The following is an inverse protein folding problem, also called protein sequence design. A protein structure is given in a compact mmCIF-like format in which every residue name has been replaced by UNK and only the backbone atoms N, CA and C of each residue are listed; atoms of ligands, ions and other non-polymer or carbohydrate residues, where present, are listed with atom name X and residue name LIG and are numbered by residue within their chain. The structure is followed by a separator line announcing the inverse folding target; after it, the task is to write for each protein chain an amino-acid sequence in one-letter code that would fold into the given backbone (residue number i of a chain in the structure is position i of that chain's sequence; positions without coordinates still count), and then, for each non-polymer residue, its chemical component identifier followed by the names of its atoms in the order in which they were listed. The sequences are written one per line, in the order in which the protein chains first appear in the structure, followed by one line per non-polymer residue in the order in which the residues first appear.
data_IF_895962560886
#
_entry.id   IF_895962560886
#
_cell.length_a   1.000
_cell.length_b   1.000
_cell.length_c   1.000
_cell.angle_alpha   90.00
_cell.angle_beta   90.00
_cell.angle_gamma   90.00
#
_symmetry.space_group_name_H-M   'P 1'
#
loop_
_entity.id
_entity.type
_entity.pdbx_description
1 polymer ?
#
# COMPACT_ATOMS: atom_id res chain seq x y z
N UNK A 1 15.81 15.83 -5.69
CA UNK A 1 14.03 15.79 -6.21
C UNK A 1 13.96 15.85 -7.60
N UNK A 2 14.52 15.86 -8.08
CA UNK A 2 14.45 16.12 -9.44
C UNK A 2 14.02 15.07 -9.98
N UNK A 3 15.28 13.85 -10.13
CA UNK A 3 15.34 12.48 -10.34
C UNK A 3 14.26 11.53 -9.78
N UNK A 4 14.46 11.48 -8.27
CA UNK A 4 13.04 11.04 -7.16
C UNK A 4 11.51 11.41 -7.63
N UNK A 5 11.67 12.82 -8.45
CA UNK A 5 10.23 13.10 -8.95
C UNK A 5 9.97 12.34 -10.30
N UNK A 6 10.88 11.99 -10.84
CA UNK A 6 11.03 11.58 -12.52
C UNK A 6 11.15 12.93 -12.89
N UNK A 7 11.90 13.85 -12.96
CA UNK A 7 11.27 14.83 -13.95
C UNK A 7 11.70 14.60 -15.68
N UNK A 8 11.07 14.49 -16.55
CA UNK A 8 11.56 14.28 -17.83
C UNK A 8 12.74 15.31 -18.20
N UNK A 9 13.00 16.53 -18.27
CA UNK A 9 13.69 17.77 -18.70
C UNK A 9 15.09 17.18 -17.80
N UNK A 10 15.60 16.10 -16.47
CA UNK A 10 16.48 15.90 -15.69
C UNK A 10 17.42 14.41 -16.61
N UNK A 11 16.13 13.32 -17.54
CA UNK A 11 16.50 12.18 -18.12
C UNK A 11 16.97 12.38 -19.33
N UNK A 12 16.49 13.97 -20.01
CA UNK A 12 16.16 14.20 -21.41
C UNK A 12 15.56 12.86 -22.16
N UNK A 13 14.23 13.06 -21.88
CA UNK A 13 13.35 11.98 -22.21
C UNK A 13 12.16 12.55 -23.08
N UNK A 14 12.25 12.26 -23.87
CA UNK A 14 11.21 12.49 -25.09
C UNK A 14 10.48 11.53 -25.60
N UNK A 15 10.42 10.50 -24.96
CA UNK A 15 9.57 9.29 -25.48
C UNK A 15 9.36 8.62 -24.37
N UNK A 16 8.20 7.76 -23.96
CA UNK A 16 8.00 6.96 -23.02
C UNK A 16 8.54 5.37 -23.09
N UNK A 17 8.56 4.59 -22.42
CA UNK A 17 9.37 3.25 -22.19
C UNK A 17 8.17 2.14 -24.06
N UNK A 18 7.69 2.80 -24.27
CA UNK A 18 6.60 2.12 -25.22
C UNK A 18 7.02 2.88 -26.99
N UNK A 19 7.58 3.35 -26.67
CA UNK A 19 8.17 4.64 -27.41
C UNK A 19 7.07 5.91 -28.30
N UNK A 20 5.87 5.67 -26.74
CA UNK A 20 4.87 7.26 -27.21
C UNK A 20 5.75 8.76 -26.93
N UNK A 21 5.37 9.00 -27.59
CA UNK A 21 5.97 10.94 -27.34
C UNK A 21 5.10 11.17 -26.11
N UNK A 22 6.12 11.67 -25.29
CA UNK A 22 6.07 12.44 -23.92
C UNK A 22 5.09 13.59 -24.48
N UNK A 23 3.67 14.20 -23.99
CA UNK A 23 2.62 14.84 -24.26
C UNK A 23 2.97 16.20 -23.35
N UNK A 24 3.21 17.17 -23.93
CA UNK A 24 3.53 19.01 -23.84
C UNK A 24 2.54 18.87 -22.22
N UNK A 25 3.03 19.08 -21.26
CA UNK A 25 2.51 18.83 -19.75
C UNK A 25 3.20 18.17 -19.14
N UNK A 26 3.00 17.05 -19.61
CA UNK A 26 3.89 15.43 -18.67
C UNK A 26 5.23 16.01 -18.23
N UNK A 27 5.44 16.44 -16.92
CA UNK A 27 6.66 17.10 -16.41
C UNK A 27 7.31 16.19 -15.71
N UNK A 28 6.98 15.51 -14.86
CA UNK A 28 7.18 13.82 -14.56
C UNK A 28 6.81 13.05 -14.06
N UNK A 29 7.31 12.02 -13.81
CA UNK A 29 6.78 10.65 -13.54
C UNK A 29 7.27 9.56 -14.30
N UNK A 30 6.36 8.23 -13.89
CA UNK A 30 7.02 6.79 -14.34
C UNK A 30 7.36 6.75 -16.33
N UNK A 31 6.47 7.45 -16.76
CA UNK A 31 6.72 7.71 -18.45
C UNK A 31 7.78 8.37 -18.49
N UNK A 32 8.89 8.60 -17.56
CA UNK A 32 9.80 9.73 -17.86
C UNK A 32 11.30 8.59 -16.82
N UNK A 33 11.06 8.36 -15.98
CA UNK A 33 12.09 7.32 -15.16
C UNK A 33 11.31 6.05 -15.43
N UNK A 34 11.55 5.23 -16.64
CA UNK A 34 11.81 3.52 -16.58
C UNK A 34 12.61 3.19 -16.84
N UNK A 35 12.59 1.66 -16.99
CA UNK A 35 13.90 0.70 -16.84
C UNK A 35 14.92 1.40 -17.85
N UNK A 36 16.04 1.27 -17.00
CA UNK A 36 17.54 1.91 -17.86
C UNK A 36 17.63 3.22 -18.13
N UNK A 37 16.74 3.84 -17.14
CA UNK A 37 16.83 5.35 -17.30
C UNK A 37 17.84 5.68 -16.00
N UNK A 38 18.92 6.27 -16.13
CA UNK A 38 19.36 7.13 -15.10
C UNK A 38 19.72 8.28 -14.48
N UNK A 39 19.25 8.54 -13.48
CA UNK A 39 19.68 10.18 -13.23
C UNK A 39 21.01 10.46 -13.10
N UNK A 40 21.48 11.57 -13.52
CA UNK A 40 22.58 12.06 -14.03
C UNK A 40 23.49 11.90 -12.44
N UNK A 41 24.47 11.50 -12.04
CA UNK A 41 25.31 11.40 -10.65
C UNK A 41 26.06 12.87 -10.65
N UNK A 42 26.47 13.75 -10.35
CA UNK A 42 27.54 14.79 -10.41
C UNK A 42 28.32 14.25 -10.84
N UNK A 43 29.17 14.49 -11.65
CA UNK A 43 30.32 13.97 -12.56
C UNK A 43 31.14 13.05 -11.47
N UNK A 44 32.03 12.11 -12.62
CA UNK A 44 33.17 11.07 -12.20
C UNK A 44 32.61 10.29 -10.71
N UNK A 45 32.19 8.95 -11.15
CA UNK A 45 32.56 7.72 -10.25
C UNK A 45 31.13 6.81 -9.70
N UNK A 46 30.48 7.12 -10.91
CA UNK A 46 29.14 6.20 -10.38
C UNK A 46 29.26 4.65 -11.27
N UNK A 47 30.65 4.29 -11.23
CA UNK A 47 30.47 2.85 -11.92
C UNK A 47 31.13 1.98 -10.20
N UNK A 48 30.11 1.78 -9.97
CA UNK A 48 29.90 1.09 -8.49
C UNK A 48 30.68 -0.14 -8.33
N UNK A 49 31.58 -0.56 -8.00
CA UNK A 49 32.32 -1.58 -8.08
C UNK A 49 31.53 -2.94 -7.99
N UNK A 50 31.65 -3.85 -8.96
CA UNK A 50 30.87 -5.34 -9.29
C UNK A 50 31.37 -5.45 -7.80
N UNK A 51 29.92 -6.11 -7.03
CA UNK A 51 30.54 -6.74 -5.69
C UNK A 51 29.60 -8.22 -6.25
N UNK A 52 30.47 -9.11 -5.43
CA UNK A 52 29.56 -10.28 -5.31
C UNK A 52 28.95 -10.53 -3.55
N UNK A 53 27.26 -10.44 -3.87
CA UNK A 53 26.99 -10.91 -2.66
C UNK A 53 26.72 -12.13 -2.38
N UNK A 54 26.83 -12.60 -1.45
CA UNK A 54 26.37 -14.18 -1.11
C UNK A 54 25.13 -14.34 -0.06
N UNK A 55 23.80 -14.69 -0.88
CA UNK A 55 22.45 -14.52 0.26
C UNK A 55 22.81 -16.12 1.35
N UNK A 56 23.12 -16.18 2.48
CA UNK A 56 22.60 -17.60 3.00
C UNK A 56 21.22 -16.70 3.79
N UNK A 57 20.60 -18.02 3.56
CA UNK A 57 19.09 -17.66 4.12
C UNK A 57 18.66 -19.02 5.13
N UNK A 58 18.00 -19.02 5.96
CA UNK A 58 17.24 -20.39 6.73
C UNK A 58 16.15 -20.08 6.72
N UNK A 59 15.18 -21.00 6.13
CA UNK A 59 13.83 -20.98 6.22
C UNK A 59 13.39 -21.63 6.95
N UNK A 60 12.31 -21.13 8.29
CA UNK A 60 12.07 -21.99 9.48
C UNK A 60 10.13 -22.37 8.70
N UNK A 61 10.12 -23.75 8.86
CA UNK A 61 8.30 -23.34 8.89
C UNK A 61 8.02 -23.94 9.78
N UNK A 62 6.51 -24.26 10.01
CA UNK A 62 5.67 -24.36 10.79
C UNK A 62 4.22 -25.09 10.15
N UNK A 63 3.87 -27.17 10.74
CA UNK A 63 2.75 -27.25 10.26
C UNK A 63 1.71 -26.36 10.42
N UNK A 64 0.85 -26.52 9.56
CA UNK A 64 -0.63 -25.63 9.66
C UNK A 64 -1.80 -26.22 8.79
N UNK A 65 -2.60 -26.36 9.45
CA UNK A 65 -4.00 -26.77 9.13
C UNK A 65 -4.65 -25.63 8.29
N UNK A 66 -5.74 -26.08 6.84
CA UNK A 66 -6.68 -25.47 7.06
C UNK A 66 -7.96 -24.62 8.04
N UNK A 67 -7.98 -25.04 8.59
CA UNK A 67 -8.46 -24.43 9.92
C UNK A 67 -7.95 -23.53 10.93
N UNK A 68 -6.75 -23.58 10.99
CA UNK A 68 -5.79 -22.85 11.50
C UNK A 68 -5.75 -21.28 10.72
N UNK A 69 -5.82 -21.54 9.38
CA UNK A 69 -5.24 -19.74 8.26
C UNK A 69 -6.32 -19.77 7.45
N UNK A 70 -6.76 -18.40 8.16
CA UNK A 70 -7.77 -18.05 6.97
C UNK A 70 -7.03 -17.53 5.87
N UNK A 71 -7.73 -17.38 4.83
CA UNK A 71 -7.34 -16.67 3.50
C UNK A 71 -7.37 -15.10 3.58
N UNK A 72 -6.77 -14.19 3.37
CA UNK A 72 -6.85 -12.59 3.30
C UNK A 72 -6.81 -12.85 1.69
N UNK A 73 -7.44 -10.90 1.59
CA UNK A 73 -7.94 -10.85 0.44
C UNK A 73 -6.89 -9.14 0.25
N UNK A 74 -6.43 -9.03 -0.89
CA UNK A 74 -5.22 -7.71 -0.88
C UNK A 74 -6.46 -6.60 -1.52
N UNK A 75 -6.17 -5.39 -1.01
CA UNK A 75 -7.15 -4.81 -1.56
C UNK A 75 -6.21 -3.50 -1.77
N UNK A 76 -6.00 -2.56 -2.90
CA UNK A 76 -5.20 -1.09 -3.12
C UNK A 76 -6.19 -0.18 -3.72
N UNK A 77 -5.98 1.23 -2.39
CA UNK A 77 -6.60 2.38 -2.92
C UNK A 77 -6.07 2.86 -3.94
N UNK A 78 -6.57 4.02 -4.94
CA UNK A 78 -5.81 4.67 -5.19
C UNK A 78 -6.17 6.12 -5.24
N UNK A 79 -5.35 7.32 -4.68
CA UNK A 79 -6.54 8.50 -4.75
C UNK A 79 -6.25 9.27 -6.50
N UNK A 80 -5.47 8.66 -7.12
CA UNK A 80 -5.60 9.30 -8.38
C UNK A 80 -6.67 8.62 -9.33
N UNK A 81 -7.37 7.61 -8.68
CA UNK A 81 -8.44 6.92 -9.69
C UNK A 81 -7.83 6.37 -10.66
N UNK A 82 -7.14 5.10 -10.51
CA UNK A 82 -6.50 4.36 -11.32
C UNK A 82 -5.28 5.23 -12.56
N UNK A 83 -5.04 6.25 -12.04
CA UNK A 83 -4.41 6.72 -12.32
C UNK A 83 -2.35 6.85 -12.28
N UNK A 84 -2.65 5.56 -11.18
CA UNK A 84 -1.53 5.00 -10.84
C UNK A 84 -0.56 6.28 -10.33
N UNK A 85 -0.20 7.77 -10.64
CA UNK A 85 0.54 8.96 -10.01
C UNK A 85 -0.75 10.10 -10.65
N UNK A 86 -0.31 11.56 -9.42
CA UNK A 86 -0.28 12.78 -9.87
C UNK A 86 0.28 13.26 -10.01
N UNK A 87 0.22 14.73 -9.88
CA UNK A 87 0.99 16.06 -9.74
C UNK A 87 0.48 16.66 -8.25
N UNK A 88 1.00 16.95 -7.58
CA UNK A 88 0.93 17.73 -6.58
C UNK A 88 1.44 19.79 -6.75
N UNK A 89 0.64 20.14 -7.10
CA UNK A 89 0.81 21.96 -7.42
C UNK A 89 1.21 22.46 -6.09
N UNK A 90 2.29 23.97 -6.26
CA UNK A 90 2.55 24.28 -5.26
C UNK A 90 1.47 25.52 -4.85
N UNK A 91 1.12 25.64 -3.49
CA UNK A 91 0.04 26.22 -3.47
C UNK A 91 0.50 27.56 -2.34
N UNK A 92 1.60 27.49 -1.87
CA UNK A 92 2.37 28.24 -0.69
C UNK A 92 2.89 29.59 -1.07
N UNK A 93 2.87 29.63 -2.74
CA UNK A 93 3.69 30.99 -2.78
C UNK A 93 2.41 32.37 -2.95
N UNK A 94 3.30 32.61 -1.34
CA UNK A 94 2.26 33.88 -0.93
C UNK A 94 1.76 34.52 0.87
N UNK A 95 2.53 34.10 1.35
CA UNK A 95 3.17 34.50 2.70
C UNK A 95 1.45 34.78 4.14
N UNK A 96 1.00 34.02 3.71
CA UNK A 96 -0.48 33.03 4.82
C UNK A 96 0.32 32.25 5.55
N UNK A 97 0.25 32.74 6.85
CA UNK A 97 1.11 31.10 7.27
C UNK A 97 0.19 29.88 8.21
N UNK A 98 -0.40 29.38 7.04
CA UNK A 98 -0.91 27.67 6.92
C UNK A 98 -0.06 26.66 6.83
N UNK A 99 -0.96 25.84 6.85
CA UNK A 99 0.01 24.31 6.71
C UNK A 99 -0.02 24.17 5.17
N UNK A 100 0.77 24.07 4.37
CA UNK A 100 1.29 23.77 3.28
C UNK A 100 1.07 22.36 2.99
N UNK A 101 -0.24 21.90 2.98
CA UNK A 101 -0.88 20.65 2.78
C UNK A 101 -1.45 20.41 1.05
N UNK A 102 -1.36 19.54 0.80
CA UNK A 102 -2.01 18.98 -0.50
C UNK A 102 -2.94 17.37 0.20
N UNK A 103 -4.31 18.06 -0.09
CA UNK A 103 -5.20 16.87 0.78
C UNK A 103 -6.11 16.03 -0.82
N UNK A 104 -5.36 14.68 -1.27
CA UNK A 104 -6.40 13.68 -2.54
C UNK A 104 -7.16 12.88 -1.42
N UNK A 105 -8.13 12.56 -1.99
CA UNK A 105 -9.17 11.64 -1.17
C UNK A 105 -10.02 10.97 -2.44
N UNK A 106 -10.11 9.64 -2.31
CA UNK A 106 -10.83 8.87 -3.04
C UNK A 106 -11.86 7.72 -2.25
N UNK A 107 -13.03 7.77 -2.54
CA UNK A 107 -13.85 6.42 -2.60
C UNK A 107 -14.15 5.27 -2.96
N UNK A 108 -13.99 3.85 -2.61
CA UNK A 108 -14.08 3.14 -3.46
C UNK A 108 -14.72 2.08 -2.27
N UNK A 109 -15.77 1.22 -2.82
CA UNK A 109 -16.49 0.58 -2.33
C UNK A 109 -15.98 -0.67 -2.42
N UNK A 110 -15.80 -1.61 -0.76
CA UNK A 110 -15.24 -2.74 -0.99
C UNK A 110 -16.30 -3.88 -1.34
N UNK A 111 -15.24 -4.69 -2.52
CA UNK A 111 -16.32 -5.92 -3.15
C UNK A 111 -16.52 -6.64 -2.14
N UNK A 112 -15.64 -7.57 -0.96
CA UNK A 112 -16.09 -7.82 -0.27
C UNK A 112 -14.93 -7.34 1.21
N UNK A 113 -16.17 -7.82 2.23
CA UNK A 113 -15.78 -6.78 3.60
C UNK A 113 -15.29 -7.99 4.19
N UNK A 114 -14.62 -7.84 5.41
CA UNK A 114 -13.86 -8.73 6.60
C UNK A 114 -13.40 -7.91 7.49
N UNK A 115 -12.20 -8.82 8.29
CA UNK A 115 -11.62 -9.26 9.29
C UNK A 115 -10.10 -7.51 8.93
N UNK A 116 -9.62 -6.24 9.07
CA UNK A 116 -9.07 -5.72 8.39
C UNK A 116 -7.73 -6.23 9.06
N UNK A 117 -6.29 -7.00 8.66
CA UNK A 117 -5.39 -7.17 9.58
C UNK A 117 -4.01 -6.99 9.50
N UNK A 118 -4.26 -5.97 7.91
CA UNK A 118 -2.92 -5.04 7.91
C UNK A 118 -3.09 -3.81 7.07
N UNK A 119 -2.87 -2.83 7.52
CA UNK A 119 -2.98 -1.51 6.54
C UNK A 119 -1.13 -1.17 6.75
N UNK A 120 -0.96 -0.45 4.74
CA UNK A 120 0.18 0.59 4.93
C UNK A 120 -0.39 1.67 3.66
N UNK A 121 -0.01 2.49 3.94
CA UNK A 121 0.05 3.61 2.79
C UNK A 121 1.51 3.47 2.01
N UNK A 122 1.61 3.91 0.40
CA UNK A 122 2.63 3.82 -0.18
C UNK A 122 2.68 5.71 -0.54
N UNK A 123 3.97 6.01 -0.66
CA UNK A 123 3.61 7.90 -1.33
C UNK A 123 5.17 7.69 -1.88
N UNK A 124 5.11 8.86 -2.26
CA UNK A 124 6.53 9.64 -2.85
C UNK A 124 7.15 10.95 -2.31
N UNK A 125 8.29 11.30 -2.56
CA UNK A 125 8.71 11.90 -1.62
C UNK A 125 8.01 13.41 -1.86
N UNK A 126 7.97 14.21 -0.51
CA UNK A 126 6.76 14.99 -0.03
C UNK A 126 5.55 14.73 0.13
N UNK A 127 5.28 13.18 0.62
CA UNK A 127 4.39 12.47 1.16
C UNK A 127 4.55 12.56 2.77
N UNK A 128 3.18 13.02 3.47
CA UNK A 128 3.68 13.30 4.94
C UNK A 128 2.90 12.00 5.47
N UNK A 129 1.51 11.36 5.00
CA UNK A 129 1.14 10.09 5.30
C UNK A 129 -0.46 10.26 4.49
N UNK A 130 -0.84 9.28 4.96
CA UNK A 130 -2.11 8.69 4.55
C UNK A 130 -3.24 8.11 4.93
N UNK A 131 -4.14 7.99 5.09
CA UNK A 131 -5.43 7.65 6.38
C UNK A 131 -6.13 6.88 5.40
N UNK A 132 -7.34 5.86 6.03
CA UNK A 132 -8.19 5.01 5.46
C UNK A 132 -9.55 4.95 6.60
N UNK A 133 -10.93 5.20 5.83
CA UNK A 133 -12.04 5.71 6.96
C UNK A 133 -13.05 4.80 5.91
N UNK A 134 -13.60 4.33 7.50
CA UNK A 134 -14.96 3.72 7.32
C UNK A 134 -16.03 4.51 6.61
N UNK A 135 -17.07 4.35 6.14
CA UNK A 135 -18.14 4.98 5.73
C UNK A 135 -18.97 5.98 6.93
N UNK A 136 -18.48 5.66 7.99
CA UNK A 136 -19.12 6.15 8.81
C UNK A 136 -18.50 7.33 9.61
N UNK A 137 -17.03 7.59 8.67
CA UNK A 137 -16.10 8.27 9.29
C UNK A 137 -15.10 8.33 10.08
N UNK A 138 -15.30 6.52 10.55
CA UNK A 138 -14.12 6.09 11.69
C UNK A 138 -12.86 5.52 10.95
N UNK A 139 -11.82 6.00 11.75
CA UNK A 139 -10.23 5.95 10.96
C UNK A 139 -10.12 4.20 11.12
N UNK A 140 -9.77 3.65 10.22
CA UNK A 140 -9.87 2.06 10.48
C UNK A 140 -8.36 1.87 10.23
N UNK A 141 -7.44 2.91 9.56
CA UNK A 141 -5.77 2.82 9.66
C UNK A 141 -5.01 4.29 9.48
N UNK A 142 -4.05 4.53 10.00
CA UNK A 142 -3.32 5.63 9.63
C UNK A 142 -2.27 5.22 9.28
N UNK A 143 -1.30 5.69 8.73
CA UNK A 143 0.36 5.53 7.63
C UNK A 143 0.85 6.39 7.66
N UNK A 144 1.43 6.91 8.42
CA UNK A 144 2.69 8.02 8.69
C UNK A 144 4.05 7.99 7.79
N UNK A 145 4.55 8.62 7.13
CA UNK A 145 5.60 8.99 6.20
C UNK A 145 6.90 9.12 7.36
N UNK A 146 7.80 8.20 7.15
CA UNK A 146 9.67 8.67 8.05
C UNK A 146 9.95 8.74 6.92
N UNK A 147 10.77 10.06 7.15
CA UNK A 147 12.01 10.24 6.29
C UNK A 147 13.20 10.30 6.99
N UNK A 148 14.45 9.76 5.73
CA UNK A 148 15.43 9.66 6.06
C UNK A 148 16.41 11.15 6.51
N UNK A 149 17.19 11.12 7.47
CA UNK A 149 18.04 12.32 7.67
C UNK A 149 19.27 12.16 7.47
N UNK A 150 20.36 11.34 7.07
CA UNK A 150 21.70 11.32 6.42
C UNK A 150 22.00 10.96 5.02
N UNK A 151 22.84 10.23 4.89
CA UNK A 151 23.40 10.31 3.37
C UNK A 151 23.61 8.29 3.38
N UNK A 152 23.11 7.58 4.09
CA UNK A 152 23.47 5.87 3.75
C UNK A 152 22.49 5.50 3.45
N UNK A 153 22.60 3.93 2.57
CA UNK A 153 21.75 3.77 1.71
C UNK A 153 19.91 3.00 3.00
N UNK A 154 18.85 3.79 2.75
CA UNK A 154 17.82 3.58 3.53
C UNK A 154 17.75 4.41 4.65
N UNK A 155 18.03 5.36 4.66
CA UNK A 155 18.32 6.61 5.78
C UNK A 155 18.71 7.92 4.75
N UNK A 156 18.58 8.11 3.45
CA UNK A 156 18.79 8.96 2.86
C UNK A 156 17.66 10.74 3.05
N UNK A 157 18.16 11.56 3.47
CA UNK A 157 17.99 12.72 3.77
C UNK A 157 16.68 13.29 2.70
N UNK A 158 15.71 13.69 2.55
CA UNK A 158 14.80 14.02 1.86
C UNK A 158 13.58 12.59 1.27
N UNK A 159 14.21 11.73 1.76
CA UNK A 159 13.32 10.31 1.22
C UNK A 159 12.46 9.61 2.02
N UNK A 160 11.45 9.34 1.65
CA UNK A 160 10.72 8.66 2.63
C UNK A 160 11.08 7.04 2.64
N UNK A 161 11.83 6.85 3.54
CA UNK A 161 12.63 5.68 4.10
C UNK A 161 11.83 4.51 4.76
N UNK A 162 10.52 4.88 5.31
CA UNK A 162 9.85 3.93 6.02
C UNK A 162 8.24 4.71 6.07
N UNK A 163 6.89 3.58 6.02
CA UNK A 163 5.49 3.91 6.44
C UNK A 163 5.28 2.73 7.62
N UNK A 164 4.49 3.98 8.46
CA UNK A 164 4.44 3.27 9.37
C UNK A 164 3.09 2.36 9.14
N UNK A 165 2.65 0.80 9.78
CA UNK A 165 1.69 0.14 9.40
C UNK A 165 0.87 0.08 10.81
N UNK A 166 -0.37 -0.63 10.02
CA UNK A 166 -1.53 -1.12 11.06
C UNK A 166 -1.54 -2.32 11.08
N UNK A 167 -1.58 -2.98 12.31
CA UNK A 167 -2.00 -4.50 12.72
C UNK A 167 -3.03 -4.58 13.61
N UNK A 168 -4.23 -4.38 13.06
CA UNK A 168 -5.48 -4.36 14.30
C UNK A 168 -5.69 -5.96 14.34
N UNK A 169 -6.01 -6.37 15.75
CA UNK A 169 -6.07 -7.67 16.15
C UNK A 169 -7.36 -8.16 15.25
N UNK A 170 -7.69 -9.59 14.70
CA UNK A 170 -8.90 -9.68 14.28
C UNK A 170 -10.03 -9.62 14.87
N UNK A 171 -11.22 -9.06 14.40
CA UNK A 171 -12.56 -8.83 14.78
C UNK A 171 -12.24 -7.13 15.38
N UNK A 172 -10.96 -6.45 15.42
CA UNK A 172 -11.40 -5.46 16.21
C UNK A 172 -11.14 -4.26 14.99
N UNK A 173 -10.70 -3.93 13.87
CA UNK A 173 -11.03 -3.89 12.71
C UNK A 173 -12.29 -4.21 11.54
N UNK A 174 -13.94 -3.93 11.44
CA UNK A 174 -14.17 -4.89 10.27
C UNK A 174 -15.09 -3.78 9.72
N UNK A 175 -14.62 -4.59 8.19
CA UNK A 175 -15.48 -3.91 6.99
C UNK A 175 -16.69 -4.73 6.25
N UNK A 176 -17.76 -4.05 5.90
CA UNK A 176 -18.99 -4.72 5.07
C UNK A 176 -18.96 -4.73 4.09
N UNK A 177 -19.17 -6.01 3.59
CA UNK A 177 -19.30 -6.37 1.56
C UNK A 177 -19.83 -4.97 1.02
N UNK A 178 -19.36 -4.02 0.24
CA UNK A 178 -19.93 -2.79 -0.42
C UNK A 178 -19.51 -1.48 0.50
N UNK A 179 -18.81 -1.63 1.48
CA UNK A 179 -18.72 -0.61 2.74
C UNK A 179 -17.83 0.38 1.96
N UNK A 180 -18.08 1.70 1.42
CA UNK A 180 -17.14 2.83 0.87
C UNK A 180 -16.35 2.61 1.55
N UNK A 181 -15.03 2.93 1.58
CA UNK A 181 -14.23 3.03 2.05
C UNK A 181 -13.30 4.49 1.74
N UNK A 182 -12.89 5.47 2.63
CA UNK A 182 -12.36 6.86 1.64
C UNK A 182 -10.78 6.51 2.45
N UNK A 183 -10.05 6.32 1.16
CA UNK A 183 -8.71 7.00 1.77
C UNK A 183 -8.45 8.72 1.60
N UNK A 184 -7.43 9.20 2.60
CA UNK A 184 -6.93 10.29 2.34
C UNK A 184 -5.78 10.39 2.50
N UNK A 185 -5.07 10.75 0.97
CA UNK A 185 -3.58 10.89 1.10
C UNK A 185 -2.78 12.89 1.32
N UNK A 186 -1.99 12.99 2.11
CA UNK A 186 -1.52 14.28 2.48
C UNK A 186 -0.11 14.18 1.72
N UNK A 187 0.18 15.48 1.24
CA UNK A 187 1.23 15.54 0.70
C UNK A 187 1.83 17.22 0.93
N UNK A 188 3.45 17.41 1.10
CA UNK A 188 3.57 18.68 1.60
C UNK A 188 3.20 19.69 -0.19
N UNK A 189 2.68 20.63 0.03
CA UNK A 189 2.33 21.55 -1.37
C UNK A 189 3.35 22.81 -1.23
N UNK A 190 4.49 23.20 -0.15
CA UNK A 190 5.49 24.42 -0.24
C UNK A 190 6.25 23.92 -1.92
N UNK A 191 6.13 23.07 -2.31
CA UNK A 191 6.51 22.99 -3.64
C UNK A 191 6.07 21.96 -4.75
N UNK A 192 6.31 22.26 -5.74
CA UNK A 192 5.36 21.27 -6.77
C UNK A 192 6.03 19.78 -6.63
N UNK A 193 5.36 18.65 -6.75
CA UNK A 193 5.71 17.45 -6.96
C UNK A 193 5.03 16.37 -7.78
N UNK A 194 6.52 15.89 -8.80
CA UNK A 194 5.63 15.25 -10.08
C UNK A 194 5.73 14.05 -9.79
N UNK A 195 4.72 12.98 -10.42
CA UNK A 195 4.64 11.61 -10.34
C UNK A 195 4.36 11.03 -8.82
N UNK A 196 3.79 11.60 -8.17
CA UNK A 196 3.70 10.92 -6.61
C UNK A 196 2.33 10.44 -6.76
N UNK A 197 2.41 9.19 -5.41
CA UNK A 197 1.46 8.12 -5.38
C UNK A 197 1.27 8.30 -4.30
N UNK A 198 -0.20 7.78 -3.93
CA UNK A 198 -1.06 8.33 -2.85
C UNK A 198 -2.03 6.96 -2.85
N UNK A 199 -1.04 5.79 -2.60
CA UNK A 199 -1.81 4.18 -2.67
C UNK A 199 -2.00 4.00 -1.23
N UNK A 200 -3.07 3.32 -1.21
CA UNK A 200 -3.29 2.66 0.58
C UNK A 200 -3.31 0.96 0.23
N UNK A 201 -2.70 0.26 0.99
CA UNK A 201 -2.93 -1.31 0.93
C UNK A 201 -3.94 -1.76 2.16
N UNK A 202 -4.35 -2.67 1.96
CA UNK A 202 -5.01 -3.77 2.99
C UNK A 202 -5.20 -4.88 2.90
N UNK A 203 -4.77 -5.82 3.72
CA UNK A 203 -5.13 -6.97 3.79
C UNK A 203 -6.30 -7.23 4.47
N UNK A 204 -7.47 -8.01 4.29
CA UNK A 204 -8.85 -8.24 4.65
C UNK A 204 -8.57 -9.85 4.76
N UNK A 205 -8.64 -10.11 6.46
CA UNK A 205 -9.12 -11.72 6.54
C UNK A 205 -10.75 -11.91 6.31
N UNK A 206 -10.65 -13.49 5.33
CA UNK A 206 -12.40 -13.17 6.15
C UNK A 206 -12.45 -13.71 6.83
N UNK A 207 -14.13 -13.33 7.44
CA UNK A 207 -14.69 -13.19 8.83
C UNK A 207 -14.69 -15.05 9.13
N UNK A 208 -13.57 -15.41 10.03
CA UNK A 208 -13.62 -16.82 10.36
C UNK A 208 -14.92 -17.79 10.34
N UNK A 209 -15.18 -18.24 9.54
CA UNK A 209 -16.36 -19.08 9.60
C UNK A 209 -16.64 -19.95 11.14
N UNK A 210 -17.48 -19.06 12.05
CA UNK A 210 -17.72 -20.12 12.88
C UNK A 210 -18.46 -21.63 12.37
N UNK A 211 -17.47 -22.60 12.11
CA UNK A 211 -17.92 -23.75 11.93
C UNK A 211 -18.63 -24.24 12.55
N UNK A 212 -20.08 -24.51 11.86
CA UNK A 212 -21.15 -24.76 12.27
C UNK A 212 -20.56 -26.02 13.34
N UNK A 213 -21.07 -25.67 14.94
CA UNK A 213 -20.42 -27.12 15.70
C UNK A 213 -20.78 -28.24 14.94
N UNK A 214 -19.70 -28.92 15.01
CA UNK A 214 -20.15 -30.21 14.48
C UNK A 214 -21.16 -30.97 14.37
N UNK A 215 -22.58 -30.98 13.48
CA UNK A 215 -23.62 -31.77 13.93
C UNK A 215 -23.04 -33.09 13.57
N UNK A 216 -23.59 -33.63 15.47
CA UNK A 216 -23.13 -35.27 15.08
C UNK A 216 -24.57 -35.86 14.01
N UNK A 217 -23.25 -36.83 13.50
CA UNK A 217 -23.94 -37.55 12.31
C UNK A 217 -25.57 -38.09 13.67
N UNK A 218 -26.21 -37.85 12.65
CA UNK A 218 -27.72 -38.35 13.16
C UNK A 218 -28.35 -39.68 11.97
N UNK A 219 -28.47 -40.32 12.35
CA UNK A 219 -29.63 -41.62 11.31
C UNK A 219 -30.33 -41.07 12.09
N UNK A 220 -31.65 -41.70 10.99
CA UNK A 220 -33.12 -41.72 11.04
C UNK A 220 -33.96 -42.77 11.06
N UNK A 221 -33.26 -44.12 10.60
CA UNK A 221 -33.91 -45.05 10.84
C UNK A 221 -32.74 -46.65 11.87
N UNK A 222 -33.59 -47.30 12.30
CA UNK A 222 -34.82 -47.71 12.44
C UNK A 222 -35.31 -47.24 13.97
N UNK A 223 -34.33 -46.09 14.67
CA UNK A 223 -34.54 -44.94 15.89
C UNK A 223 -33.75 -43.90 15.56
N UNK A 224 -33.91 -42.80 15.91
CA UNK A 224 -32.98 -41.80 15.78
C UNK A 224 -32.30 -41.66 17.09
N UNK A 225 -30.31 -41.45 16.28
CA UNK A 225 -29.67 -41.84 17.26
C UNK A 225 -28.38 -40.83 16.45
N UNK A 226 -28.13 -39.59 17.65
CA UNK A 226 -26.76 -38.82 17.00
C UNK A 226 -25.44 -39.56 17.62
N UNK A 227 -23.95 -40.27 16.52
CA UNK A 227 -23.08 -39.72 17.00
C UNK A 227 -22.39 -38.82 18.01
N UNK A 228 -21.93 -38.72 19.03
CA UNK A 228 -21.49 -37.48 19.45
C UNK A 228 -19.93 -37.16 18.26
N UNK A 229 -19.75 -36.18 18.16
CA UNK A 229 -18.58 -35.59 17.68
C UNK A 229 -17.00 -36.32 17.82
N UNK A 230 -16.73 -37.21 18.67
CA UNK A 230 -15.86 -37.50 19.09
C UNK A 230 -15.79 -39.32 18.75
N UNK A 231 -16.43 -39.32 18.61
CA UNK A 231 -16.49 -40.89 17.51
C UNK A 231 -16.36 -40.99 16.41
N UNK A 232 -16.89 -39.95 15.20
CA UNK A 232 -16.81 -39.79 14.00
C UNK A 232 -15.45 -39.32 13.49
N UNK A 233 -14.44 -38.84 14.60
CA UNK A 233 -13.14 -38.35 14.05
C UNK A 233 -11.92 -39.30 13.94
N UNK A 234 -12.45 -40.78 13.36
CA UNK A 234 -11.67 -41.40 12.96
C UNK A 234 -11.95 -42.80 12.30
N UNK A 235 -13.07 -42.59 11.55
CA UNK A 235 -13.56 -42.80 10.51
C UNK A 235 -13.24 -42.60 8.83
#
# INVERSE_FOLDING_TARGET
MACTECRCDVYNVTADWRGHAIEPGYAGGLRCCYDGTRCGAAAEGAEGKARTVFLRYTVMWRDWSPAAVLPVRIYIFDVAGCGVEYDVEEQCSGGAGGECVHVKTATQALPRGGDVVFGVAHQHAGGAGASLHGADGRLLCESAATYGGGREAGDEAGYIVGMSTCYPRPGAVTVRDGEPLTVVSRYSSDRRHTGVMGLFYILVADHARQLPPQEGLCFSFPVPWCLPSWLSSNL
#
